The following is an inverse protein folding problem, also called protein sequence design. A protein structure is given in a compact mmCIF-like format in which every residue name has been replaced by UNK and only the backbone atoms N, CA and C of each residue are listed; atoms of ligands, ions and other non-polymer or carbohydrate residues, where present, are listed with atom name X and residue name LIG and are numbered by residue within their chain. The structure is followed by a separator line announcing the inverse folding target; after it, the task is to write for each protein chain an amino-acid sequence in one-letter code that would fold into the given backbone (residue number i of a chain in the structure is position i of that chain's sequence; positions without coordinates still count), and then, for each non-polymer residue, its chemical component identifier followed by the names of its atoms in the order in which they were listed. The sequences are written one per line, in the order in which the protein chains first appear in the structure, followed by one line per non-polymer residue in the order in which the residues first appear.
data_IF_747565531693
#
_entry.id   IF_747565531693
#
_cell.length_a   1.000
_cell.length_b   1.000
_cell.length_c   1.000
_cell.angle_alpha   90.00
_cell.angle_beta   90.00
_cell.angle_gamma   90.00
#
_symmetry.space_group_name_H-M   'P 1'
#
loop_
_entity.id
_entity.type
_entity.pdbx_description
1 polymer ?
#
# COMPACT_ATOMS: atom_id res chain seq x y z
N UNK A 1 -0.29 1.84 7.91
CA UNK A 1 -0.95 1.38 6.29
C UNK A 1 0.00 2.30 5.28
N UNK A 2 0.97 2.80 5.64
CA UNK A 2 2.03 3.87 5.44
C UNK A 2 3.06 3.44 3.77
N UNK A 3 3.43 4.05 3.15
CA UNK A 3 4.89 3.77 2.49
C UNK A 3 5.99 5.15 2.71
N UNK A 4 7.12 4.25 2.31
CA UNK A 4 8.65 5.47 2.11
C UNK A 4 8.35 6.27 1.42
N UNK A 5 8.68 7.40 1.97
CA UNK A 5 9.30 8.37 0.90
C UNK A 5 9.65 8.24 -0.35
N UNK A 6 9.81 8.83 -1.53
CA UNK A 6 9.61 8.31 -2.63
C UNK A 6 9.27 7.50 -3.34
N UNK A 7 7.87 6.89 -3.04
CA UNK A 7 7.37 6.32 -3.35
C UNK A 7 6.08 6.43 -4.85
N UNK A 8 6.13 6.41 -5.54
CA UNK A 8 5.61 7.23 -6.90
C UNK A 8 3.42 6.36 -7.14
N UNK A 9 3.46 7.47 -6.89
CA UNK A 9 1.48 7.40 -7.05
C UNK A 9 1.47 8.13 -8.69
N UNK A 10 0.69 6.84 -9.10
CA UNK A 10 0.14 6.91 -10.80
C UNK A 10 -1.27 8.36 -10.56
N UNK A 11 -0.87 9.86 -11.40
CA UNK A 11 -1.67 10.54 -11.38
C UNK A 11 -2.72 10.02 -12.40
N UNK A 12 -3.81 10.59 -12.78
CA UNK A 12 -4.85 10.22 -13.58
C UNK A 12 -4.52 10.69 -15.00
N UNK A 13 -3.35 11.91 -14.42
CA UNK A 13 -2.66 12.40 -15.98
C UNK A 13 -1.81 11.62 -16.61
N UNK A 14 -1.29 10.49 -16.22
CA UNK A 14 -0.68 9.46 -16.97
C UNK A 14 0.83 10.13 -16.12
N UNK A 15 1.03 10.81 -15.47
CA UNK A 15 2.01 11.23 -14.54
C UNK A 15 2.29 10.47 -13.27
N UNK A 16 3.67 10.30 -12.64
CA UNK A 16 3.57 10.40 -10.96
C UNK A 16 4.19 11.37 -10.37
N UNK A 17 3.66 11.12 -9.33
CA UNK A 17 4.61 11.78 -7.92
C UNK A 17 4.23 11.21 -6.90
N UNK A 18 5.74 11.69 -6.30
CA UNK A 18 5.83 10.72 -5.20
C UNK A 18 4.98 11.22 -4.22
N UNK A 19 4.98 10.29 -3.14
CA UNK A 19 3.65 10.32 -2.20
C UNK A 19 3.68 11.43 -0.84
N UNK A 20 5.23 11.82 -0.64
CA UNK A 20 5.25 13.08 -0.07
C UNK A 20 4.99 14.28 -0.53
N UNK A 21 4.74 14.58 -1.75
CA UNK A 21 4.16 15.17 -2.54
C UNK A 21 2.89 15.46 -2.98
N UNK A 22 1.63 14.51 -2.90
CA UNK A 22 0.85 14.63 -3.12
C UNK A 22 0.38 15.17 -1.97
N UNK A 23 -1.00 16.32 -2.46
CA UNK A 23 -1.27 16.92 -1.73
C UNK A 23 -3.37 16.35 -2.06
N UNK A 24 -3.88 17.40 -0.89
CA UNK A 24 -5.71 17.43 -1.62
C UNK A 24 -5.94 17.45 -2.46
N UNK A 25 -7.20 16.93 -3.48
CA UNK A 25 -7.45 17.86 -4.03
C UNK A 25 -6.76 16.93 -5.57
N UNK A 26 -5.81 16.51 -5.57
CA UNK A 26 -4.33 15.72 -6.92
C UNK A 26 -5.92 14.65 -7.08
N UNK A 27 -5.75 14.28 -8.56
CA UNK A 27 -6.12 13.04 -9.00
C UNK A 27 -5.50 12.24 -9.55
N UNK A 28 -5.56 11.12 -8.30
CA UNK A 28 -4.93 9.94 -8.85
C UNK A 28 -5.69 8.85 -9.21
N UNK A 29 -5.01 7.89 -9.64
CA UNK A 29 -5.53 6.20 -10.66
C UNK A 29 -5.51 5.10 -9.30
N UNK A 30 -6.62 4.76 -9.33
CA UNK A 30 -7.56 3.49 -8.47
C UNK A 30 -8.25 2.55 -8.97
N UNK A 31 -8.72 1.88 -7.99
CA UNK A 31 -9.41 0.50 -8.69
C UNK A 31 -10.55 0.41 -7.96
N UNK A 32 -11.76 0.20 -9.14
CA UNK A 32 -13.02 0.10 -8.52
C UNK A 32 -13.94 -1.19 -8.35
N UNK A 33 -13.04 -2.40 -8.25
CA UNK A 33 -13.34 -3.44 -7.94
C UNK A 33 -13.12 -4.38 -9.67
N UNK A 34 -13.03 -3.60 -10.16
CA UNK A 34 -12.80 -4.13 -12.04
C UNK A 34 -12.00 -3.20 -12.93
N UNK A 35 -11.96 -2.32 -13.10
CA UNK A 35 -11.07 -1.44 -13.52
C UNK A 35 -10.05 -0.38 -13.06
N UNK A 36 -9.47 -0.01 -13.96
CA UNK A 36 -8.79 1.30 -13.41
C UNK A 36 -9.51 2.45 -13.54
N UNK A 37 -9.34 3.72 -12.34
CA UNK A 37 -10.55 4.57 -12.58
C UNK A 37 -9.94 5.57 -11.89
N UNK A 38 -10.05 7.41 -12.04
CA UNK A 38 -9.71 7.95 -11.39
C UNK A 38 -10.35 8.73 -10.13
N UNK A 39 -9.58 9.39 -9.38
CA UNK A 39 -10.78 9.64 -7.78
C UNK A 39 -9.18 10.73 -6.84
N UNK A 40 -10.16 11.22 -6.67
CA UNK A 40 -9.56 12.82 -5.86
C UNK A 40 -8.53 12.16 -4.39
N UNK A 41 -7.96 12.91 -4.60
CA UNK A 41 -7.24 12.41 -2.84
C UNK A 41 -8.10 13.55 -1.56
N UNK A 42 -8.44 13.02 -0.78
CA UNK A 42 -9.27 14.17 0.10
C UNK A 42 -8.72 14.09 1.49
N UNK A 43 -7.27 13.11 2.14
CA UNK A 43 -6.36 13.80 2.86
C UNK A 43 -5.24 13.17 2.64
N UNK A 44 -4.46 13.27 3.09
CA UNK A 44 -2.83 13.29 3.63
C UNK A 44 -2.56 12.73 4.79
N UNK A 45 -1.75 12.11 5.11
CA UNK A 45 -1.25 11.68 6.40
C UNK A 45 0.37 11.60 6.41
N UNK A 46 0.83 12.26 7.05
CA UNK A 46 2.54 12.30 6.84
C UNK A 46 3.25 12.47 8.05
N UNK A 47 1.99 11.93 9.46
CA UNK A 47 2.26 12.25 10.76
C UNK A 47 3.80 10.91 11.36
N UNK A 48 3.10 10.02 10.58
CA UNK A 48 3.88 8.47 11.08
C UNK A 48 5.58 8.15 10.79
N UNK A 49 6.08 7.46 11.60
CA UNK A 49 6.94 6.92 11.29
C UNK A 49 7.06 5.36 11.59
N UNK A 50 8.08 5.07 10.73
CA UNK A 50 8.40 3.31 10.56
C UNK A 50 8.15 2.50 12.21
N UNK A 51 8.42 3.75 13.35
CA UNK A 51 8.01 2.88 14.60
C UNK A 51 6.57 3.03 15.06
N UNK A 52 6.07 3.89 14.61
CA UNK A 52 4.23 3.82 14.65
C UNK A 52 3.72 2.64 14.10
N UNK A 53 4.83 1.30 13.46
CA UNK A 53 4.32 0.34 13.58
C UNK A 53 4.89 -0.68 14.02
N UNK A 54 5.33 -0.88 14.81
CA UNK A 54 6.39 -1.74 15.98
C UNK A 54 5.76 -2.67 16.01
N UNK A 55 3.85 -2.69 16.42
CA UNK A 55 3.30 -3.70 17.17
C UNK A 55 3.58 -5.07 15.64
N UNK A 56 3.12 -4.51 14.58
CA UNK A 56 3.01 -5.48 13.30
C UNK A 56 3.86 -6.16 13.08
N UNK A 57 5.49 -5.59 13.10
CA UNK A 57 6.81 -5.89 12.62
C UNK A 57 6.98 -6.98 13.73
N UNK A 58 6.40 -6.48 15.09
CA UNK A 58 7.26 -7.30 16.10
C UNK A 58 6.18 -8.65 16.12
N UNK A 59 4.49 -8.83 15.33
CA UNK A 59 3.73 -10.00 15.00
C UNK A 59 4.94 -11.15 13.77
N UNK A 60 5.42 -10.34 13.29
CA UNK A 60 6.45 -10.80 12.25
C UNK A 60 8.27 -11.39 12.60
N UNK A 61 8.14 -11.28 13.87
CA UNK A 61 9.19 -11.27 14.76
C UNK A 61 10.34 -10.36 14.38
N UNK A 62 10.15 -9.25 13.78
CA UNK A 62 10.88 -8.35 13.23
C UNK A 62 11.12 -7.02 14.16
N UNK A 63 12.45 -6.29 14.49
CA UNK A 63 12.04 -4.89 15.01
C UNK A 63 10.87 -3.70 13.74
N UNK A 64 11.10 -3.02 14.31
CA UNK A 64 10.44 -1.74 13.05
C UNK A 64 10.96 -1.97 11.84
N UNK A 65 10.33 -1.92 10.59
CA UNK A 65 10.96 -2.19 9.78
C UNK A 65 9.74 -1.91 8.32
N UNK A 66 10.43 -1.67 7.38
CA UNK A 66 9.75 -1.88 6.17
C UNK A 66 10.24 -2.90 5.04
N UNK A 67 9.27 -3.19 4.47
CA UNK A 67 9.53 -5.12 3.91
C UNK A 67 8.89 -4.36 2.21
N UNK A 68 9.32 -5.07 1.62
CA UNK A 68 9.15 -4.44 0.15
C UNK A 68 9.05 -6.25 -0.96
N UNK A 69 8.75 -6.13 -1.62
CA UNK A 69 8.18 -7.39 -2.95
C UNK A 69 9.25 -7.82 -4.06
N UNK A 70 9.64 -8.59 -4.07
CA UNK A 70 10.52 -8.91 -5.61
C UNK A 70 11.38 -8.14 -6.00
N UNK A 71 11.65 -7.65 -6.85
CA UNK A 71 12.07 -6.16 -7.41
C UNK A 71 11.55 -5.12 -7.52
N UNK A 72 10.76 -4.64 -6.83
CA UNK A 72 9.49 -3.84 -7.22
C UNK A 72 10.02 -2.28 -7.02
N UNK A 73 10.72 -2.47 -5.86
CA UNK A 73 11.19 -0.72 -5.01
C UNK A 73 10.20 -0.43 -4.08
N UNK A 74 9.00 -1.60 -4.13
CA UNK A 74 7.83 -0.62 -2.96
C UNK A 74 8.51 -1.11 -1.75
N UNK A 75 8.70 0.12 -0.81
CA UNK A 75 9.08 0.09 0.88
C UNK A 75 7.56 0.07 1.26
N UNK A 76 6.73 -0.48 2.02
CA UNK A 76 6.00 -0.70 2.54
C UNK A 76 5.90 -0.94 4.25
N UNK A 77 4.65 -0.51 5.16
CA UNK A 77 4.58 -0.87 6.84
C UNK A 77 3.40 -2.80 6.35
N UNK A 78 3.81 -3.18 7.09
CA UNK A 78 3.26 -4.86 7.19
C UNK A 78 1.71 -4.50 7.07
N UNK A 79 1.40 -3.58 7.71
CA UNK A 79 -0.29 -3.77 8.03
C UNK A 79 -1.04 -3.45 6.28
N UNK A 80 -0.30 -3.22 5.49
CA UNK A 80 -0.59 -2.10 4.01
C UNK A 80 -0.79 -3.32 3.06
N UNK A 81 -2.68 -3.26 2.89
CA UNK A 81 -3.57 -4.33 1.92
C UNK A 81 -2.68 -3.98 0.79
N UNK A 82 -2.76 -5.12 -0.33
CA UNK A 82 -2.64 -5.05 -1.96
C UNK A 82 -3.78 -5.82 -2.45
N UNK A 83 -3.97 -5.67 -3.79
CA UNK A 83 -4.58 -6.37 -4.14
C UNK A 83 -4.26 -7.29 -5.00
N UNK A 84 -4.56 -8.65 -4.47
CA UNK A 84 -4.39 -9.71 -5.35
C UNK A 84 -5.46 -10.84 -5.76
N UNK A 85 -5.09 -11.74 -6.88
CA UNK A 85 -6.15 -12.21 -7.50
C UNK A 85 -7.31 -12.84 -6.75
N UNK A 86 -7.35 -12.73 -5.54
CA UNK A 86 -7.66 -13.55 -4.14
C UNK A 86 -8.39 -12.93 -3.29
N UNK A 87 -8.46 -11.29 -3.54
CA UNK A 87 -8.92 -9.91 -2.80
C UNK A 87 -7.89 -9.38 -1.95
N UNK A 88 -8.02 -8.59 -1.17
CA UNK A 88 -7.71 -7.65 -0.69
C UNK A 88 -6.30 -8.40 0.57
N UNK A 89 -4.81 -8.27 0.48
CA UNK A 89 -4.04 -8.88 1.56
C UNK A 89 -3.31 -8.17 1.83
N UNK A 90 -2.68 -8.38 3.06
CA UNK A 90 -1.56 -7.74 4.03
C UNK A 90 -0.70 -8.81 5.12
N UNK A 91 0.49 -8.35 5.13
CA UNK A 91 1.65 -8.95 5.72
C UNK A 91 1.17 -9.76 7.14
N UNK A 92 0.49 -8.59 7.58
CA UNK A 92 -0.13 -8.25 9.22
C UNK A 92 -1.61 -7.70 8.96
N UNK A 93 -2.34 -8.79 8.69
CA UNK A 93 -3.61 -7.54 8.36
C UNK A 93 -4.59 -7.05 9.92
N UNK A 94 -4.91 -6.01 9.69
CA UNK A 94 -5.58 -5.21 10.84
C UNK A 94 -7.20 -5.68 11.03
N UNK A 95 -7.52 -6.06 11.88
CA UNK A 95 -8.97 -6.63 11.98
C UNK A 95 -9.82 -5.52 12.03
N UNK A 96 -9.32 -4.22 12.30
CA UNK A 96 -10.15 -3.37 12.63
C UNK A 96 -10.37 -2.45 11.38
N UNK A 97 -9.77 -3.07 9.99
CA UNK A 97 -9.21 -2.14 8.78
C UNK A 97 -10.06 -3.29 8.01
N UNK A 98 -11.32 -3.10 7.58
CA UNK A 98 -11.85 -3.89 6.27
C UNK A 98 -12.14 -3.14 5.47
N UNK A 99 -11.66 -3.84 4.13
CA UNK A 99 -11.66 -3.09 2.51
C UNK A 99 -12.67 -2.58 2.69
N UNK A 100 -12.95 -1.38 2.22
CA UNK A 100 -14.26 -0.88 1.86
C UNK A 100 -15.02 -1.58 1.09
N UNK A 101 -16.39 -1.75 1.27
CA UNK A 101 -17.71 -2.66 1.10
C UNK A 101 -17.09 -3.96 1.23
N UNK A 102 -16.60 -4.59 2.00
CA UNK A 102 -15.80 -6.43 1.92
C UNK A 102 -16.29 -6.49 3.32
N UNK A 103 -17.22 -7.55 3.37
CA UNK A 103 -17.66 -8.06 4.32
C UNK A 103 -16.68 -9.01 5.22
N UNK A 104 -15.29 -9.59 4.21
CA UNK A 104 -14.25 -10.23 4.61
C UNK A 104 -13.23 -9.97 5.05
N UNK A 105 -12.70 -10.49 6.23
CA UNK A 105 -11.99 -9.98 6.72
C UNK A 105 -10.40 -9.64 5.77
N UNK A 106 -9.47 -8.68 5.92
CA UNK A 106 -8.07 -9.34 4.97
C UNK A 106 -7.54 -10.50 5.54
N UNK A 107 -7.09 -10.91 4.37
CA UNK A 107 -5.78 -12.19 4.22
C UNK A 107 -4.71 -11.89 4.57
N UNK A 108 -4.11 -12.72 4.99
CA UNK A 108 -2.35 -12.93 4.70
C UNK A 108 -1.99 -13.05 3.83
N UNK A 109 -0.96 -11.60 2.97
CA UNK A 109 -0.15 -11.73 2.22
C UNK A 109 0.83 -12.76 2.38
N UNK A 110 1.04 -13.87 1.29
CA UNK A 110 2.62 -14.60 1.44
C UNK A 110 3.02 -15.01 -0.10
N UNK A 111 4.31 -15.63 -0.28
CA UNK A 111 4.68 -15.98 -1.36
C UNK A 111 3.97 -16.72 -1.91
N UNK A 112 3.73 -16.77 -3.07
CA UNK A 112 3.15 -17.28 -3.87
C UNK A 112 1.33 -16.65 -4.17
N UNK A 113 1.45 -15.57 -4.05
CA UNK A 113 -0.07 -14.69 -4.19
C UNK A 113 0.24 -13.79 -5.57
N UNK A 114 -0.81 -13.49 -6.17
CA UNK A 114 -0.54 -12.65 -7.61
C UNK A 114 -1.02 -11.02 -7.32
N UNK A 115 -0.34 -10.03 -7.07
CA UNK A 115 -0.47 -9.35 -6.80
C UNK A 115 -0.53 -8.06 -8.32
N UNK A 116 -1.17 -6.93 -8.83
CA UNK A 116 -1.58 -6.04 -10.11
C UNK A 116 -0.21 -5.05 -9.87
N UNK A 117 0.72 -5.41 -10.91
CA UNK A 117 1.32 -4.39 -11.35
C UNK A 117 1.75 -3.68 -12.78
N UNK A 118 1.31 -2.94 -12.77
CA UNK A 118 1.52 -2.24 -13.99
C UNK A 118 0.10 -3.09 -15.21
N UNK A 119 -0.87 -3.07 -14.25
CA UNK A 119 -1.91 -3.85 -15.24
C UNK A 119 -1.56 -5.46 -15.66
N UNK A 120 -0.59 -5.56 -14.78
CA UNK A 120 -0.21 -7.48 -15.20
C UNK A 120 -0.14 -8.24 -13.94
N UNK A 121 -0.75 -9.11 -14.00
CA UNK A 121 -0.54 -9.54 -12.40
C UNK A 121 1.06 -11.09 -11.98
N UNK A 122 1.55 -10.21 -11.30
CA UNK A 122 2.47 -10.72 -11.13
C UNK A 122 2.51 -11.82 -10.16
N UNK A 123 3.54 -12.92 -9.77
CA UNK A 123 3.40 -13.69 -8.59
C UNK A 123 4.63 -13.04 -7.48
N UNK A 124 4.45 -13.12 -6.10
CA UNK A 124 5.23 -12.83 -5.75
C UNK A 124 6.31 -14.11 -5.20
N UNK A 125 7.03 -13.89 -5.64
CA UNK A 125 8.47 -14.61 -5.39
C UNK A 125 9.47 -14.73 -3.83
N UNK A 126 9.23 -13.32 -3.05
CA UNK A 126 9.91 -12.64 -2.39
C UNK A 126 9.35 -11.47 -1.61
N UNK A 127 9.18 -11.84 -0.10
CA UNK A 127 8.88 -10.82 0.68
C UNK A 127 10.38 -10.72 1.58
N UNK A 128 10.46 -9.31 1.65
CA UNK A 128 11.67 -8.99 2.85
C UNK A 128 11.48 -8.07 3.23
N UNK A 129 12.24 -7.64 4.63
CA UNK A 129 12.56 -6.03 5.28
C UNK A 129 13.94 -6.24 4.33
N UNK A 130 13.70 -4.48 3.95
CA UNK A 130 14.45 -3.59 3.21
C UNK A 130 15.21 -2.88 4.04
N UNK A 131 14.60 -2.15 5.23
CA UNK A 131 15.23 -1.59 6.03
C UNK A 131 14.58 -0.88 7.36
N UNK A 132 15.32 -1.04 8.74
CA UNK A 132 14.72 -1.14 10.01
C UNK A 132 15.45 0.31 10.52
N UNK A 133 14.77 1.35 10.36
CA UNK A 133 14.90 2.60 11.22
C UNK A 133 13.25 3.17 11.53
N UNK A 134 13.26 3.01 13.10
CA UNK A 134 12.17 3.45 13.65
C UNK A 134 11.81 4.85 13.59
N UNK A 135 12.73 5.74 13.28
CA UNK A 135 12.45 7.25 12.98
C UNK A 135 12.28 7.26 11.52
N UNK A 136 12.21 6.88 10.70
CA UNK A 136 11.73 7.08 9.12
C UNK A 136 10.41 7.67 8.93
N UNK A 137 9.97 8.52 8.18
CA UNK A 137 8.76 8.86 8.19
C UNK A 137 8.40 7.93 6.66
N UNK A 138 6.91 7.67 6.73
CA UNK A 138 6.07 6.78 6.66
C UNK A 138 4.76 7.78 5.74
N UNK A 139 4.60 7.48 5.11
CA UNK A 139 3.13 8.44 4.41
C UNK A 139 1.79 7.62 3.92
N UNK A 140 0.79 8.40 3.98
CA UNK A 140 -0.24 7.66 3.77
C UNK A 140 -1.19 8.24 2.62
N UNK A 141 -2.01 8.24 1.82
CA UNK A 141 -3.78 9.09 1.22
C UNK A 141 -4.60 8.60 1.47
N UNK A 142 -5.80 9.04 1.43
CA UNK A 142 -7.04 8.69 1.56
C UNK A 142 -7.28 9.53 0.02
N UNK A 143 -8.38 8.54 -0.59
CA UNK A 143 -8.80 8.50 -1.98
C UNK A 143 -10.39 8.20 -1.66
N UNK A 144 -11.07 9.35 -2.69
CA UNK A 144 -12.71 9.27 -2.20
C UNK A 144 -12.92 8.17 -3.16
N UNK A 145 -14.09 7.54 -3.01
CA UNK A 145 -14.79 6.74 -3.43
C UNK A 145 -14.15 4.98 -3.81
N UNK A 146 -12.80 5.27 -4.57
CA UNK A 146 -12.24 3.99 -4.66
C UNK A 146 -11.25 3.22 -3.19
N UNK A 147 -11.13 4.21 -2.55
CA UNK A 147 -10.35 4.00 -1.35
C UNK A 147 -9.42 3.02 -1.67
N UNK A 148 -8.37 3.15 -3.04
CA UNK A 148 -7.20 2.83 -3.38
C UNK A 148 -6.54 3.36 -4.45
N UNK A 149 -4.97 2.95 -4.64
CA UNK A 149 -4.35 3.95 -5.43
C UNK A 149 -3.22 3.34 -6.12
N UNK A 150 -2.19 3.44 -7.09
CA UNK A 150 -1.61 2.65 -7.50
C UNK A 150 -0.27 3.14 -7.04
N UNK A 151 0.82 2.77 -6.71
CA UNK A 151 1.89 2.89 -5.77
C UNK A 151 3.14 1.98 -6.26
N UNK A 152 3.95 2.41 -7.36
CA UNK A 152 4.80 1.65 -7.81
C UNK A 152 4.33 0.94 -8.79
N UNK A 153 3.27 1.61 -9.36
CA UNK A 153 2.60 0.10 -10.67
C UNK A 153 1.75 -0.30 -9.82
N UNK A 154 1.71 -0.55 -8.46
CA UNK A 154 1.34 -1.68 -7.74
C UNK A 154 -0.21 -0.88 -7.24
N UNK A 155 -1.29 -1.67 -7.44
CA UNK A 155 -2.75 -1.47 -7.04
C UNK A 155 -2.79 -1.94 -5.41
N UNK A 156 -2.75 -0.55 -4.58
CA UNK A 156 -2.83 -1.07 -3.01
C UNK A 156 -4.48 -0.44 -2.78
N UNK A 157 -4.73 -0.81 -1.56
CA UNK A 157 -5.74 -0.25 -0.61
C UNK A 157 -5.51 0.93 0.53
N UNK A 158 -6.20 2.66 0.32
CA UNK A 158 -5.78 3.19 1.35
C UNK A 158 -7.19 2.66 2.92
N UNK A 159 -6.84 3.20 3.67
CA UNK A 159 -7.54 2.63 4.94
C UNK A 159 -8.73 3.40 4.84
#
# INVERSE_FOLDING_TARGET
TCFAAGTEISLANGDVKSIEDIVEGDEVLGWDGESIQSSVVTAIDHRHTVGSHADACKSLGDEPSLYTINDTKIEFTPEHPFLTKEGWKSLVPDPNQKPYNSEQEPKVLKVGDEINKDGEWITIEDIRVVRSDANEKVYNITVDRLHSYIANGIIVHNK
#
